data_IF_258901783827
#
_entry.id   IF_258901783827
#
_cell.length_a   1.000
_cell.length_b   1.000
_cell.length_c   1.000
_cell.angle_alpha   90.00
_cell.angle_beta   90.00
_cell.angle_gamma   90.00
#
_symmetry.space_group_name_H-M   'P 1'
#
loop_
_entity.id
_entity.type
_entity.pdbx_description
1 polymer ?
#
# COMPACT_ATOMS: atom_id res chain seq x y z
N UNK A 1 14.05 -27.33 25.20
CA UNK A 1 16.08 -26.74 26.02
C UNK A 1 16.24 -25.27 25.12
N UNK A 2 15.72 -24.61 25.74
CA UNK A 2 16.42 -23.38 25.35
C UNK A 2 17.70 -22.86 25.19
N UNK A 3 18.31 -22.68 24.14
CA UNK A 3 19.73 -21.99 23.72
C UNK A 3 19.29 -20.82 24.11
N UNK A 4 20.66 -20.22 25.08
CA UNK A 4 20.33 -19.10 25.74
C UNK A 4 20.99 -18.27 24.49
N UNK A 5 19.81 -16.77 25.05
CA UNK A 5 20.13 -15.82 24.26
C UNK A 5 20.81 -14.58 24.90
N UNK A 6 22.14 -14.56 23.98
CA UNK A 6 23.46 -13.34 24.55
C UNK A 6 22.89 -11.92 25.34
N UNK A 7 23.49 -12.01 26.59
CA UNK A 7 23.31 -11.13 27.05
C UNK A 7 24.15 -10.13 27.50
N UNK A 8 25.52 -10.05 26.74
CA UNK A 8 26.84 -9.22 27.04
C UNK A 8 27.06 -8.61 25.91
N UNK A 9 27.61 -7.66 25.62
CA UNK A 9 28.60 -6.64 24.72
C UNK A 9 29.27 -7.46 23.71
N UNK A 10 30.02 -8.58 24.24
CA UNK A 10 30.78 -9.69 23.76
C UNK A 10 30.46 -10.55 22.77
N UNK A 11 29.03 -11.57 23.36
CA UNK A 11 28.57 -11.83 22.70
C UNK A 11 27.26 -11.61 21.61
N UNK A 12 27.43 -10.29 21.27
CA UNK A 12 27.19 -9.71 20.02
C UNK A 12 27.99 -8.70 19.11
N UNK A 13 28.88 -8.57 19.29
CA UNK A 13 30.40 -8.81 18.95
C UNK A 13 30.72 -10.06 18.02
N UNK A 14 30.37 -11.03 19.27
CA UNK A 14 30.35 -12.81 18.33
C UNK A 14 29.43 -12.93 17.23
N UNK A 15 28.32 -12.84 17.76
CA UNK A 15 27.22 -12.31 16.81
C UNK A 15 27.49 -11.73 15.25
N UNK A 16 27.99 -11.08 15.29
CA UNK A 16 28.78 -9.94 14.64
C UNK A 16 30.06 -10.53 13.57
N UNK A 17 31.16 -11.26 14.57
CA UNK A 17 32.19 -11.42 13.88
C UNK A 17 32.04 -13.19 13.40
N UNK A 18 30.84 -13.99 13.93
CA UNK A 18 30.04 -15.18 13.43
C UNK A 18 29.65 -14.88 11.67
N UNK A 19 28.89 -13.64 11.89
CA UNK A 19 28.63 -13.05 10.61
C UNK A 19 29.26 -12.84 9.72
N UNK A 20 30.17 -11.90 9.74
CA UNK A 20 31.35 -11.65 9.22
C UNK A 20 32.46 -12.43 8.15
N UNK A 21 32.51 -14.24 9.13
CA UNK A 21 33.18 -15.02 8.81
C UNK A 21 32.64 -15.97 7.73
N UNK A 22 31.18 -15.54 7.61
CA UNK A 22 30.39 -16.38 6.90
C UNK A 22 30.14 -15.68 5.77
N UNK A 23 30.26 -14.47 5.43
CA UNK A 23 30.11 -13.67 4.24
C UNK A 23 31.68 -13.46 3.63
N UNK A 24 32.67 -13.85 4.32
CA UNK A 24 33.77 -13.72 3.82
C UNK A 24 34.18 -15.09 2.83
N UNK A 25 33.64 -16.50 3.14
CA UNK A 25 33.45 -17.50 2.73
C UNK A 25 32.95 -17.80 1.64
N UNK A 26 31.91 -16.63 0.96
CA UNK A 26 30.96 -16.24 -0.01
C UNK A 26 31.60 -15.74 -1.05
N UNK A 27 32.45 -14.30 -0.63
CA UNK A 27 33.19 -13.57 -1.25
C UNK A 27 34.40 -14.43 -2.12
N UNK A 28 35.08 -15.27 -1.53
CA UNK A 28 36.17 -15.98 -1.91
C UNK A 28 35.55 -17.47 -3.05
N UNK A 29 34.89 -17.67 -3.22
CA UNK A 29 33.63 -18.22 -4.21
C UNK A 29 33.73 -17.42 -6.06
N UNK A 30 33.75 -15.86 -5.65
CA UNK A 30 33.31 -15.00 -6.43
C UNK A 30 34.44 -15.07 -7.31
N UNK A 31 35.75 -14.84 -6.37
CA UNK A 31 36.86 -13.86 -7.20
C UNK A 31 37.33 -15.44 -8.53
N UNK A 32 37.09 -16.17 -8.70
CA UNK A 32 37.31 -17.39 -9.49
C UNK A 32 37.46 -16.89 -10.92
N UNK A 33 36.06 -16.30 -11.21
CA UNK A 33 35.16 -15.86 -12.72
C UNK A 33 35.35 -14.73 -13.14
N UNK A 34 36.19 -13.65 -13.05
CA UNK A 34 36.05 -12.84 -14.34
C UNK A 34 36.88 -12.42 -15.30
N UNK A 35 37.03 -12.87 -16.02
CA UNK A 35 37.55 -12.99 -17.76
C UNK A 35 36.74 -13.01 -18.91
N UNK A 36 36.43 -11.83 -19.20
CA UNK A 36 36.25 -10.99 -20.75
C UNK A 36 34.91 -10.32 -20.80
N UNK A 37 35.31 -8.92 -21.71
CA UNK A 37 34.20 -8.53 -22.49
C UNK A 37 32.94 -8.21 -22.45
N UNK A 38 33.38 -6.38 -22.94
CA UNK A 38 32.24 -5.47 -22.65
C UNK A 38 31.28 -5.74 -23.95
N UNK A 39 29.96 -5.84 -24.31
CA UNK A 39 28.56 -4.75 -24.93
C UNK A 39 27.44 -5.76 -24.34
N UNK A 40 26.59 -5.25 -23.59
CA UNK A 40 25.12 -5.46 -23.57
C UNK A 40 24.23 -5.21 -21.86
N UNK A 41 23.62 -3.75 -22.16
CA UNK A 41 23.66 -3.04 -21.06
C UNK A 41 21.79 -3.11 -20.91
N UNK A 42 21.23 -3.48 -20.72
CA UNK A 42 19.94 -3.80 -20.40
C UNK A 42 19.12 -5.41 -20.14
N UNK A 43 20.14 -6.34 -20.54
CA UNK A 43 19.41 -7.27 -19.96
C UNK A 43 20.21 -7.94 -18.92
N UNK A 44 21.18 -7.88 -18.56
CA UNK A 44 22.34 -8.06 -17.90
C UNK A 44 21.83 -7.20 -16.30
N UNK A 45 21.17 -6.55 -16.13
CA UNK A 45 20.73 -5.42 -15.46
C UNK A 45 19.07 -6.51 -14.48
N UNK A 46 18.26 -7.06 -15.41
CA UNK A 46 16.92 -7.55 -14.17
C UNK A 46 17.26 -8.60 -14.62
N UNK A 47 18.39 -9.66 -15.03
CA UNK A 47 19.25 -11.03 -14.64
C UNK A 47 19.97 -10.74 -13.43
N UNK A 48 20.67 -9.88 -13.15
CA UNK A 48 21.57 -9.76 -11.61
C UNK A 48 20.51 -8.72 -10.83
N UNK A 49 19.48 -8.35 -11.04
CA UNK A 49 17.99 -8.04 -9.96
C UNK A 49 17.82 -9.70 -9.75
N UNK A 50 17.26 -10.56 -10.49
CA UNK A 50 16.37 -11.60 -10.12
C UNK A 50 17.84 -12.91 -9.32
N UNK A 51 18.90 -12.74 -9.75
CA UNK A 51 19.62 -13.64 -9.14
C UNK A 51 20.25 -13.00 -7.88
N UNK A 52 20.27 -11.80 -7.60
CA UNK A 52 20.31 -10.97 -6.18
C UNK A 52 19.18 -11.51 -5.66
N UNK A 53 18.07 -11.30 -5.80
CA UNK A 53 16.46 -11.73 -5.26
C UNK A 53 16.85 -13.05 -5.07
N UNK A 54 16.81 -14.40 -5.67
CA UNK A 54 17.63 -15.55 -5.25
C UNK A 54 18.57 -15.70 -4.04
N UNK A 55 19.08 -15.23 -4.33
CA UNK A 55 20.56 -15.41 -2.85
C UNK A 55 19.75 -14.81 -1.54
N UNK A 56 19.14 -13.95 -1.65
CA UNK A 56 18.94 -13.13 -1.12
C UNK A 56 17.43 -14.05 -0.12
N UNK A 57 16.77 -14.46 -0.86
CA UNK A 57 15.97 -15.52 -0.12
C UNK A 57 16.87 -16.98 0.45
N UNK A 58 18.01 -17.54 0.25
CA UNK A 58 18.43 -18.27 1.41
C UNK A 58 19.24 -17.97 2.62
N UNK A 59 19.30 -16.77 2.82
CA UNK A 59 20.03 -16.95 4.40
C UNK A 59 18.79 -15.85 5.52
N UNK A 60 18.41 -16.50 6.49
CA UNK A 60 17.32 -16.24 7.43
C UNK A 60 17.06 -14.40 7.50
N UNK A 61 15.81 -14.04 7.55
CA UNK A 61 15.37 -12.59 7.53
C UNK A 61 16.05 -11.95 8.28
N UNK A 62 16.67 -12.14 9.48
CA UNK A 62 17.49 -11.04 10.00
C UNK A 62 19.24 -11.14 9.48
N UNK A 63 19.54 -11.61 9.14
CA UNK A 63 20.64 -12.02 8.38
C UNK A 63 20.60 -10.66 6.89
N UNK A 64 19.05 -11.44 6.44
CA UNK A 64 19.21 -10.03 4.98
C UNK A 64 18.80 -8.72 5.47
N UNK A 65 18.45 -8.19 6.69
CA UNK A 65 18.19 -7.24 7.07
C UNK A 65 20.03 -6.55 7.65
N UNK A 66 20.52 -7.22 8.24
CA UNK A 66 21.89 -7.33 8.66
C UNK A 66 22.41 -6.85 7.30
N UNK A 67 22.36 -7.75 6.29
CA UNK A 67 23.70 -7.46 5.08
C UNK A 67 23.16 -6.47 4.09
N UNK A 68 21.77 -6.23 4.37
CA UNK A 68 21.14 -5.28 3.10
C UNK A 68 20.79 -3.82 3.84
N UNK A 69 20.66 -3.38 4.72
CA UNK A 69 20.44 -2.58 5.78
C UNK A 69 21.24 -1.67 6.79
N UNK A 70 21.78 -2.64 7.61
CA UNK A 70 22.68 -2.21 8.52
C UNK A 70 24.46 -2.16 8.23
N UNK A 71 24.60 -3.05 7.79
CA UNK A 71 26.09 -3.38 7.36
C UNK A 71 26.68 -2.45 6.19
N UNK A 72 25.71 -2.03 5.31
CA UNK A 72 26.02 -0.94 4.23
C UNK A 72 26.30 0.46 4.55
N UNK A 73 25.51 0.49 5.92
CA UNK A 73 25.25 1.74 6.58
C UNK A 73 26.21 2.11 7.68
N UNK A 74 27.02 1.46 8.42
CA UNK A 74 27.48 0.94 9.53
C UNK A 74 28.28 2.40 9.93
N UNK A 75 28.44 3.18 9.00
CA UNK A 75 29.55 4.50 9.43
C UNK A 75 28.20 5.44 10.04
N UNK A 76 27.51 5.58 9.01
CA UNK A 76 26.44 6.72 9.06
C UNK A 76 25.62 6.50 10.37
N UNK A 77 25.37 5.36 11.14
CA UNK A 77 24.36 4.74 12.06
C UNK A 77 25.53 4.95 13.34
N UNK A 78 26.64 5.37 13.37
CA UNK A 78 27.98 4.96 14.25
C UNK A 78 28.09 6.83 14.44
N UNK A 79 27.87 7.53 13.43
CA UNK A 79 28.50 8.67 13.55
C UNK A 79 27.01 9.87 13.70
N UNK A 80 25.93 9.05 13.92
CA UNK A 80 24.44 9.65 14.23
C UNK A 80 24.28 9.26 15.64
N UNK A 81 25.16 7.97 16.46
CA UNK A 81 24.83 7.68 17.66
C UNK A 81 23.36 7.01 17.64
N UNK A 82 22.94 6.47 16.72
CA UNK A 82 21.65 5.73 16.67
C UNK A 82 21.73 4.15 16.76
N UNK A 83 22.89 3.29 17.49
CA UNK A 83 23.59 1.93 17.19
C UNK A 83 22.65 1.45 18.14
N UNK A 84 22.34 1.83 19.47
CA UNK A 84 22.12 1.57 20.23
C UNK A 84 20.29 1.75 19.89
N UNK A 85 19.55 2.37 19.66
CA UNK A 85 18.43 2.25 19.16
C UNK A 85 18.03 1.26 18.34
N UNK A 86 18.65 1.09 17.36
CA UNK A 86 18.60 0.05 16.27
C UNK A 86 18.55 -0.76 17.30
N UNK A 87 19.63 -1.41 17.68
CA UNK A 87 19.99 -2.76 18.90
C UNK A 87 18.49 -2.98 19.56
N UNK A 88 18.19 -1.98 20.22
CA UNK A 88 16.85 -2.24 21.25
C UNK A 88 15.44 -2.06 20.42
N UNK A 89 15.81 -1.80 19.18
CA UNK A 89 14.45 -2.33 18.38
C UNK A 89 14.54 -3.27 17.81
N UNK A 90 15.48 -3.99 17.91
CA UNK A 90 15.56 -5.47 16.76
C UNK A 90 15.90 -6.28 17.82
N UNK A 91 16.12 -6.53 19.29
CA UNK A 91 15.60 -7.13 20.39
C UNK A 91 14.19 -7.15 20.31
N UNK A 92 13.45 -5.95 20.51
CA UNK A 92 12.18 -5.97 20.24
C UNK A 92 11.28 -6.86 19.62
N UNK A 93 11.82 -6.90 18.36
CA UNK A 93 11.39 -7.69 17.13
C UNK A 93 11.67 -9.12 17.09
N UNK A 94 12.91 -9.18 17.47
CA UNK A 94 13.33 -10.36 17.56
C UNK A 94 12.72 -11.43 18.83
N UNK A 95 12.70 -10.84 19.60
CA UNK A 95 11.78 -11.24 20.64
C UNK A 95 10.03 -11.38 20.73
N UNK A 96 9.35 -10.28 20.04
CA UNK A 96 8.11 -10.27 19.91
C UNK A 96 7.60 -10.68 18.74
N UNK A 97 8.31 -10.45 17.74
CA UNK A 97 7.98 -11.00 15.91
C UNK A 97 7.32 -12.16 15.74
N UNK A 98 7.06 -13.33 16.49
CA UNK A 98 6.74 -14.19 16.11
C UNK A 98 4.43 -14.02 16.14
N UNK A 99 4.47 -12.57 16.52
CA UNK A 99 2.92 -12.59 16.52
C UNK A 99 2.65 -12.02 15.33
N UNK A 100 1.09 -12.09 14.64
CA UNK A 100 1.09 -11.76 13.57
C UNK A 100 1.27 -10.13 13.00
N UNK A 101 1.36 -10.15 11.91
CA UNK A 101 1.80 -8.74 11.52
C UNK A 101 0.44 -7.74 11.12
N UNK A 102 -0.62 -8.44 11.80
CA UNK A 102 -1.60 -7.56 11.32
C UNK A 102 -2.62 -7.57 12.69
N UNK A 103 -3.08 -6.51 13.50
CA UNK A 103 -3.97 -6.76 14.73
C UNK A 103 -5.42 -7.71 13.81
N UNK A 104 -5.71 -8.35 14.87
CA UNK A 104 -7.46 -9.27 14.22
C UNK A 104 -8.36 -8.45 15.04
N UNK A 105 -8.33 -6.94 15.87
CA UNK A 105 -9.27 -6.54 16.75
C UNK A 105 -9.53 -5.51 15.52
N UNK A 106 -10.86 -5.44 15.41
CA UNK A 106 -11.62 -4.31 14.47
C UNK A 106 -11.25 -2.88 15.02
N UNK A 107 -10.73 -1.89 16.26
CA UNK A 107 -10.46 -0.88 16.80
C UNK A 107 -9.07 -0.86 15.88
N UNK A 108 -8.57 -1.66 15.32
CA UNK A 108 -7.06 -1.42 14.77
C UNK A 108 -7.56 -1.00 13.35
N UNK A 109 -6.69 0.59 12.97
CA UNK A 109 -7.25 1.26 11.45
C UNK A 109 -6.47 0.52 10.66
N UNK A 110 -5.77 -0.25 10.24
CA UNK A 110 -5.09 -1.28 9.44
C UNK A 110 -5.91 -2.43 9.15
N UNK A 111 -6.58 -3.15 10.25
CA UNK A 111 -7.49 -4.48 10.58
C UNK A 111 -8.85 -4.36 9.55
N UNK A 112 -8.88 -2.62 9.79
CA UNK A 112 -10.63 -2.10 8.68
C UNK A 112 -10.14 -2.14 6.99
N UNK A 113 -9.21 -1.37 7.08
CA UNK A 113 -8.59 -1.36 5.82
C UNK A 113 -8.40 -2.68 5.01
N UNK A 114 -7.57 -3.72 5.64
CA UNK A 114 -7.39 -5.02 4.94
C UNK A 114 -8.01 -6.22 5.25
N UNK A 115 -9.45 -6.53 5.65
CA UNK A 115 -10.37 -7.03 6.20
C UNK A 115 -10.61 -8.35 4.60
N UNK A 116 -10.51 -7.99 3.25
CA UNK A 116 -10.53 -9.03 2.34
C UNK A 116 -9.39 -9.84 2.32
N UNK A 117 -8.03 -9.30 2.57
CA UNK A 117 -6.89 -10.64 2.79
C UNK A 117 -6.06 -10.61 3.95
N UNK A 118 -7.06 -10.34 5.15
CA UNK A 118 -6.95 -10.93 6.37
C UNK A 118 -6.08 -11.86 6.62
N UNK A 119 -6.40 -12.83 6.63
CA UNK A 119 -6.29 -14.18 6.57
C UNK A 119 -5.32 -14.47 5.90
N UNK A 120 -5.35 -14.16 4.81
CA UNK A 120 -2.87 -14.26 4.69
C UNK A 120 -2.21 -13.30 5.08
N UNK A 121 -2.56 -12.26 5.45
CA UNK A 121 -1.85 -11.42 6.36
C UNK A 121 -1.25 -12.14 7.71
N UNK A 122 -1.97 -12.39 8.25
CA UNK A 122 -2.06 -13.15 9.58
C UNK A 122 -1.17 -13.99 9.34
N UNK A 123 -0.47 -14.58 8.33
CA UNK A 123 0.58 -15.93 8.28
C UNK A 123 1.77 -15.12 8.38
N UNK A 124 1.61 -13.71 8.08
CA UNK A 124 3.37 -13.50 7.96
C UNK A 124 3.43 -12.33 9.71
N UNK A 125 4.44 -12.97 9.68
CA UNK A 125 4.81 -12.57 11.03
C UNK A 125 5.25 -11.08 11.18
N UNK A 126 5.05 -10.33 12.31
CA UNK A 126 5.23 -8.79 12.44
C UNK A 126 7.36 -9.13 12.07
N UNK A 127 7.86 -9.90 12.29
CA UNK A 127 9.43 -9.57 12.00
C UNK A 127 9.41 -9.75 10.56
N UNK A 128 9.14 -10.54 9.63
CA UNK A 128 8.97 -10.53 8.83
C UNK A 128 8.59 -9.45 7.84
N UNK A 129 7.06 -9.03 8.41
CA UNK A 129 6.77 -7.68 7.82
C UNK A 129 7.99 -6.63 8.19
N UNK A 130 7.98 -6.20 9.17
CA UNK A 130 8.91 -5.26 9.49
C UNK A 130 10.63 -4.98 8.66
N UNK A 131 10.85 -6.32 8.34
CA UNK A 131 11.92 -6.17 7.79
C UNK A 131 12.04 -5.99 6.20
N UNK A 132 10.49 -6.26 6.06
CA UNK A 132 10.61 -6.14 4.39
C UNK A 132 10.17 -4.67 4.08
N UNK A 133 9.82 -4.11 5.03
CA UNK A 133 8.96 -2.59 5.40
C UNK A 133 10.50 -1.90 4.84
N UNK A 134 11.81 -2.68 6.27
CA UNK A 134 12.96 -1.81 6.47
C UNK A 134 13.44 -1.66 4.73
N UNK A 135 13.67 -3.18 4.24
CA UNK A 135 14.56 -3.41 2.70
C UNK A 135 13.90 -2.36 1.80
N UNK A 136 12.59 -2.61 1.76
CA UNK A 136 11.69 -1.51 0.92
C UNK A 136 11.91 0.02 1.20
N UNK A 137 12.28 0.29 2.32
CA UNK A 137 12.32 2.04 2.71
C UNK A 137 13.69 2.08 2.30
N UNK A 138 14.80 1.06 2.02
CA UNK A 138 16.14 1.67 1.93
C UNK A 138 16.03 2.27 0.20
N UNK A 139 15.47 1.19 -0.89
CA UNK A 139 14.83 1.02 -1.86
C UNK A 139 14.31 2.76 -2.00
N UNK A 140 13.74 2.76 -1.44
CA UNK A 140 12.48 3.95 -1.86
C UNK A 140 13.34 5.32 -1.38
N UNK A 141 14.04 5.43 -0.10
CA UNK A 141 14.89 6.13 -0.41
C UNK A 141 16.65 6.32 -0.99
N UNK A 142 16.43 5.53 -1.48
CA UNK A 142 17.61 5.77 -2.90
C UNK A 142 17.25 6.50 -3.96
N UNK A 143 15.81 5.83 -4.36
CA UNK A 143 15.24 5.98 -5.43
C UNK A 143 14.79 7.56 -5.32
N UNK A 144 14.15 8.05 -4.26
CA UNK A 144 13.38 9.74 -4.09
C UNK A 144 14.65 11.37 -3.74
N UNK A 145 15.91 10.44 -2.84
CA UNK A 145 17.47 11.19 -2.49
C UNK A 145 18.56 10.93 -3.26
N UNK A 146 19.09 11.78 -3.71
CA UNK A 146 20.45 12.14 -4.23
C UNK A 146 21.83 11.40 -3.26
N UNK A 147 21.57 12.25 -1.94
CA UNK A 147 22.55 11.84 -1.10
C UNK A 147 21.88 11.00 -0.05
N UNK A 148 21.51 10.22 -0.28
CA UNK A 148 20.55 9.31 0.48
C UNK A 148 21.29 8.49 2.08
N UNK A 149 22.68 8.62 1.84
CA UNK A 149 23.54 8.12 3.54
C UNK A 149 22.88 8.48 4.20
N UNK A 150 23.40 9.42 4.77
CA UNK A 150 22.53 10.39 5.89
C UNK A 150 21.17 10.09 6.12
N UNK A 151 20.40 9.56 5.33
CA UNK A 151 19.05 9.35 5.92
C UNK A 151 18.42 7.85 6.24
N UNK A 152 19.95 7.62 5.62
CA UNK A 152 19.52 5.80 6.37
C UNK A 152 19.83 5.09 7.78
N UNK A 153 20.32 6.02 8.62
CA UNK A 153 20.01 5.55 9.98
C UNK A 153 18.46 5.99 10.38
N UNK A 154 18.22 6.91 9.94
CA UNK A 154 16.33 7.41 10.03
C UNK A 154 15.70 6.56 9.69
N UNK A 155 15.86 5.86 8.07
CA UNK A 155 14.89 4.75 7.21
C UNK A 155 15.14 3.57 8.07
N UNK A 156 15.74 3.20 8.91
CA UNK A 156 15.93 1.38 9.23
C UNK A 156 15.01 2.00 10.65
N UNK A 157 15.30 3.22 11.37
CA UNK A 157 14.51 3.32 12.45
C UNK A 157 13.17 3.14 12.76
N UNK A 158 12.68 4.20 11.63
CA UNK A 158 11.54 4.48 11.10
C UNK A 158 10.57 3.33 10.49
N UNK A 159 11.30 2.12 9.99
CA UNK A 159 11.10 0.98 10.02
C UNK A 159 10.96 0.04 10.45
N UNK A 160 12.11 -0.13 11.23
CA UNK A 160 12.06 -0.76 12.85
C UNK A 160 10.83 -0.66 13.34
N UNK A 161 10.67 0.59 13.84
CA UNK A 161 9.74 0.81 14.73
C UNK A 161 8.11 1.29 14.36
N UNK A 162 7.73 1.50 13.59
CA UNK A 162 5.90 1.16 12.55
C UNK A 162 5.11 0.42 13.26
N UNK A 163 5.18 -0.69 13.60
CA UNK A 163 4.70 -1.42 13.62
C UNK A 163 4.93 -2.37 15.42
N UNK A 164 5.97 -2.07 16.11
CA UNK A 164 6.03 -2.40 17.21
C UNK A 164 4.67 -2.33 18.13
N UNK A 165 4.03 -1.24 18.06
CA UNK A 165 2.51 -1.16 18.79
C UNK A 165 1.50 -2.23 18.61
N UNK A 166 1.86 -3.36 17.94
CA UNK A 166 0.86 -4.96 17.57
C UNK A 166 1.53 -5.47 18.44
N UNK A 167 2.79 -5.28 18.96
CA UNK A 167 2.83 -6.15 20.24
C UNK A 167 2.06 -6.50 21.63
N UNK A 168 1.17 -7.20 21.87
CA UNK A 168 0.43 -7.46 22.63
C UNK A 168 0.57 -6.27 24.05
N UNK A 169 1.76 -6.95 24.58
CA UNK A 169 2.59 -6.03 26.15
C UNK A 169 2.87 -4.85 25.89
N UNK A 170 2.72 -4.16 24.27
CA UNK A 170 3.06 -3.16 24.82
C UNK A 170 1.67 -2.12 24.38
N UNK A 171 0.78 -3.17 23.96
CA UNK A 171 -0.65 -2.11 24.56
C UNK A 171 -1.73 -2.21 25.94
N UNK A 172 -1.14 -3.02 26.80
CA UNK A 172 -1.66 -3.29 28.20
C UNK A 172 -0.94 -2.15 28.99
N UNK A 173 0.25 -1.85 28.61
CA UNK A 173 1.44 -1.10 29.45
C UNK A 173 1.30 0.17 29.89
N UNK A 174 0.31 0.98 28.51
CA UNK A 174 0.04 2.23 28.52
C UNK A 174 -0.77 2.98 29.52
N UNK A 175 -0.52 4.37 29.81
CA UNK A 175 -1.59 4.85 30.66
C UNK A 175 -2.65 5.26 30.23
N UNK A 176 -2.80 4.87 28.61
CA UNK A 176 -4.27 4.95 27.97
C UNK A 176 -4.26 3.87 27.16
N UNK A 177 -5.21 2.76 27.16
CA UNK A 177 -5.44 2.15 26.71
C UNK A 177 -5.64 1.64 25.13
N UNK A 178 -4.77 2.15 24.37
CA UNK A 178 -4.88 2.61 22.82
C UNK A 178 -4.58 1.32 21.98
N UNK A 179 -5.79 1.66 21.28
CA UNK A 179 -5.65 -0.19 20.35
C UNK A 179 -4.94 0.04 18.84
N UNK A 180 -4.84 1.48 19.04
CA UNK A 180 -4.21 1.83 17.67
C UNK A 180 -2.96 1.67 17.88
N UNK A 181 -1.99 0.96 17.25
CA UNK A 181 -0.64 0.49 17.01
C UNK A 181 0.31 1.49 16.47
N UNK A 182 -0.15 2.90 15.51
CA UNK A 182 1.14 4.01 15.20
C UNK A 182 1.23 4.79 16.46
N UNK A 183 -0.02 4.97 17.16
CA UNK A 183 0.38 5.64 18.55
C UNK A 183 1.18 5.08 19.73
N UNK A 184 0.52 3.68 19.54
CA UNK A 184 1.68 2.33 20.45
C UNK A 184 3.28 2.70 20.13
N UNK A 185 3.44 2.41 18.66
CA UNK A 185 4.83 2.82 18.23
C UNK A 185 5.41 3.46 18.20
N UNK A 186 4.89 4.92 17.90
CA UNK A 186 5.45 6.21 18.62
C UNK A 186 5.80 6.55 20.31
N UNK A 187 4.76 6.25 20.81
CA UNK A 187 5.08 6.63 22.35
C UNK A 187 6.31 5.78 22.94
N UNK A 188 6.39 4.00 22.20
CA UNK A 188 7.64 3.22 22.39
C UNK A 188 8.87 3.63 22.12
N UNK A 189 8.90 4.42 20.73
CA UNK A 189 9.82 4.38 20.22
C UNK A 189 10.46 6.15 20.43
N UNK A 190 9.81 6.82 21.24
CA UNK A 190 9.80 7.98 21.61
C UNK A 190 10.22 7.61 23.24
N UNK A 191 10.22 6.45 23.92
CA UNK A 191 10.80 6.09 25.05
C UNK A 191 12.23 5.86 24.92
N UNK A 192 12.27 4.89 23.44
CA UNK A 192 13.64 4.59 23.18
C UNK A 192 14.75 5.64 22.90
N UNK A 193 13.81 6.40 22.29
CA UNK A 193 15.09 8.03 22.04
C UNK A 193 15.07 8.47 23.35
N UNK A 194 14.97 8.27 24.65
CA UNK A 194 15.06 8.77 25.36
C UNK A 194 16.34 8.70 25.82
N UNK A 195 17.19 10.05 26.03
CA UNK A 195 18.67 9.95 26.78
C UNK A 195 19.44 10.01 25.52
N UNK A 196 18.68 10.30 24.04
CA UNK A 196 20.04 10.13 22.70
C UNK A 196 19.38 11.63 22.33
N UNK A 197 20.53 12.14 21.89
CA UNK A 197 20.34 13.41 20.82
C UNK A 197 20.43 13.70 19.60
N UNK A 198 19.33 12.23 19.04
CA UNK A 198 19.28 12.54 17.64
C UNK A 198 18.83 13.42 16.81
N UNK A 199 19.04 14.26 16.02
CA UNK A 199 18.38 15.62 15.87
C UNK A 199 16.94 15.17 14.24
N UNK A 200 16.76 13.88 14.06
CA UNK A 200 15.52 13.81 13.57
C UNK A 200 14.65 12.93 13.96
N UNK A 201 14.89 12.68 15.17
CA UNK A 201 14.31 11.73 16.14
C UNK A 201 12.55 12.37 16.11
N UNK A 202 12.09 13.63 16.29
CA UNK A 202 10.77 14.16 15.97
C UNK A 202 10.64 13.91 15.30
N UNK A 203 10.58 13.68 13.97
CA UNK A 203 10.19 13.70 12.41
C UNK A 203 10.21 12.09 12.62
N UNK A 204 11.00 11.04 12.68
CA UNK A 204 10.79 9.95 12.84
C UNK A 204 9.55 9.33 13.89
N UNK A 205 9.05 10.12 14.79
CA UNK A 205 8.54 9.16 15.84
C UNK A 205 6.84 9.79 15.33
N UNK A 206 7.05 11.24 14.56
CA UNK A 206 5.94 11.94 14.00
C UNK A 206 5.07 10.63 12.62
N UNK A 207 6.42 10.49 11.76
CA UNK A 207 6.12 9.33 11.09
C UNK A 207 5.52 7.97 10.93
N UNK A 208 6.32 7.15 12.33
CA UNK A 208 5.70 6.12 12.92
C UNK A 208 4.55 6.73 13.30
N UNK A 209 3.79 7.52 13.97
CA UNK A 209 2.46 8.18 14.87
C UNK A 209 1.82 7.64 13.52
N UNK A 210 1.80 8.93 11.92
CA UNK A 210 0.58 9.27 11.34
C UNK A 210 0.97 8.44 9.85
N UNK A 211 1.62 7.14 10.25
CA UNK A 211 1.72 6.26 9.08
C UNK A 211 0.51 5.88 8.53
N UNK A 212 -1.01 5.80 8.81
CA UNK A 212 -2.53 5.46 8.52
C UNK A 212 -2.84 6.69 8.33
N UNK A 213 -2.38 7.87 8.75
CA UNK A 213 -3.46 9.42 8.23
C UNK A 213 -2.87 9.76 6.09
N UNK A 214 -4.06 10.49 6.21
CA UNK A 214 -3.29 11.16 4.97
C UNK A 214 -2.19 12.10 5.83
N UNK A 215 -1.46 12.34 4.78
CA UNK A 215 -0.08 13.09 5.14
C UNK A 215 0.81 13.80 3.98
N UNK A 216 0.92 15.46 4.29
CA UNK A 216 2.09 15.61 3.18
C UNK A 216 3.44 15.64 3.29
N UNK A 217 3.65 15.33 4.62
CA UNK A 217 4.96 14.96 5.32
C UNK A 217 5.59 14.09 4.18
N UNK A 218 6.81 14.39 3.62
CA UNK A 218 7.50 13.49 2.61
C UNK A 218 7.97 12.39 3.08
N UNK A 219 8.44 12.57 4.35
CA UNK A 219 8.92 11.30 5.19
C UNK A 219 7.90 10.12 5.59
N UNK A 220 6.91 10.67 5.75
CA UNK A 220 5.69 9.72 6.33
C UNK A 220 5.23 9.29 4.70
N UNK A 221 4.95 10.01 3.36
CA UNK A 221 4.74 9.19 2.16
C UNK A 221 5.50 7.76 2.00
N UNK A 222 7.06 7.88 1.99
CA UNK A 222 7.81 7.12 1.95
C UNK A 222 7.83 5.92 2.67
N UNK A 223 7.41 6.08 4.06
CA UNK A 223 7.00 5.03 4.86
C UNK A 223 6.51 4.29 4.83
N UNK A 224 4.55 4.90 4.20
CA UNK A 224 3.53 4.74 3.86
C UNK A 224 3.90 3.38 2.18
N UNK A 225 4.92 4.20 2.04
CA UNK A 225 5.09 3.75 0.22
C UNK A 225 5.53 2.08 0.76
N UNK A 226 6.84 2.23 1.74
CA UNK A 226 7.30 0.61 2.11
C UNK A 226 7.09 -0.26 2.58
N UNK A 227 5.90 0.20 3.55
CA UNK A 227 4.85 -0.58 4.14
C UNK A 227 3.92 -1.54 2.99
N UNK A 228 3.38 -0.53 2.24
CA UNK A 228 2.82 -1.24 0.75
C UNK A 228 3.42 -1.60 0.53
N UNK A 229 4.53 -1.63 -0.34
CA UNK A 229 5.58 -2.46 -0.87
C UNK A 229 5.72 -4.00 -0.42
N UNK A 230 5.92 -3.94 0.47
CA UNK A 230 6.01 -4.99 1.59
C UNK A 230 4.80 -5.92 1.70
N UNK A 231 3.45 -5.36 1.32
CA UNK A 231 2.30 -5.89 1.56
C UNK A 231 1.98 -6.57 0.21
N UNK A 232 2.61 -5.87 -0.96
CA UNK A 232 2.66 -6.24 -1.98
C UNK A 232 3.15 -8.13 -2.30
N UNK A 233 4.83 -7.70 -1.63
CA UNK A 233 5.27 -8.66 -1.95
C UNK A 233 4.81 -10.15 -1.06
N UNK A 234 4.26 -9.85 0.37
CA UNK A 234 3.85 -10.74 1.33
C UNK A 234 2.73 -11.38 0.53
N UNK A 235 1.88 -10.62 0.04
CA UNK A 235 0.72 -11.07 -0.25
C UNK A 235 0.68 -12.11 -1.65
N UNK A 236 1.06 -11.31 -2.50
CA UNK A 236 1.96 -12.74 -4.01
C UNK A 236 2.64 -14.13 -2.90
N UNK A 237 3.11 -14.40 -1.79
CA UNK A 237 3.61 -15.43 -1.29
C UNK A 237 2.17 -16.44 -0.93
N UNK A 238 1.21 -15.73 -0.73
CA UNK A 238 0.11 -16.28 -0.17
C UNK A 238 -1.11 -16.67 -1.32
N UNK A 239 -0.90 -16.11 -2.57
CA UNK A 239 -2.36 -15.74 -3.55
C UNK A 239 -1.34 -15.99 -5.04
N UNK A 240 -1.19 -17.30 -5.21
CA UNK A 240 -0.64 -18.34 -6.19
C UNK A 240 -1.16 -18.16 -7.43
N UNK A 241 -2.72 -18.09 -7.17
CA UNK A 241 -3.67 -17.80 -8.22
C UNK A 241 -3.35 -16.46 -8.85
N UNK A 242 -3.11 -15.62 -7.85
CA UNK A 242 -3.06 -14.13 -8.69
C UNK A 242 -1.90 -13.31 -9.19
N UNK A 243 -1.94 -12.33 -9.91
CA UNK A 243 -1.20 -11.70 -10.70
C UNK A 243 -1.14 -10.62 -10.00
N UNK A 244 0.15 -9.42 -9.76
CA UNK A 244 0.14 -8.03 -9.36
C UNK A 244 0.22 -7.52 -10.61
N UNK A 245 -0.40 -6.43 -10.48
CA UNK A 245 -1.01 -5.76 -11.99
C UNK A 245 -1.14 -4.44 -11.65
N UNK A 246 -0.81 -3.57 -12.57
CA UNK A 246 -0.92 -1.76 -12.39
C UNK A 246 -2.46 -1.93 -13.22
N UNK A 247 -3.21 -0.49 -12.45
CA UNK A 247 -4.55 -0.49 -12.96
C UNK A 247 -4.40 -0.77 -14.30
N UNK A 248 -3.36 0.28 -15.10
CA UNK A 248 -3.49 0.51 -16.53
C UNK A 248 -3.34 -1.09 -17.38
N UNK A 249 -2.07 -2.11 -16.40
CA UNK A 249 -2.07 -3.54 -17.13
C UNK A 249 -3.31 -4.05 -17.18
N UNK A 250 -4.66 -3.66 -16.40
CA UNK A 250 -4.81 -5.18 -16.69
C UNK A 250 -6.87 -4.66 -16.47
N UNK A 251 -7.00 -3.57 -16.66
CA UNK A 251 -8.27 -2.80 -16.41
C UNK A 251 -8.55 -2.20 -18.30
N UNK A 252 -10.01 -2.86 -18.78
CA UNK A 252 -10.00 -2.63 -19.98
C UNK A 252 -11.41 -1.79 -20.00
N UNK A 253 -11.47 -1.01 -20.96
CA UNK A 253 -12.11 0.27 -20.82
C UNK A 253 -13.60 -0.51 -21.24
N UNK A 254 -13.30 -1.40 -22.39
CA UNK A 254 -14.61 -2.38 -23.49
C UNK A 254 -15.27 -3.22 -22.22
N UNK A 255 -14.21 -4.04 -21.47
CA UNK A 255 -14.96 -4.78 -20.67
C UNK A 255 -15.75 -4.06 -19.42
N UNK A 256 -15.31 -3.05 -19.34
CA UNK A 256 -15.91 -2.13 -18.07
C UNK A 256 -16.88 -1.46 -18.67
N UNK A 257 -17.30 -1.12 -19.69
CA UNK A 257 -18.67 -0.72 -20.34
C UNK A 257 -19.48 -2.05 -20.31
N UNK A 258 -18.99 -2.86 -21.04
CA UNK A 258 -19.73 -4.68 -21.32
C UNK A 258 -20.76 -4.52 -19.43
N UNK A 259 -19.69 -4.19 -18.63
CA UNK A 259 -20.20 -4.78 -17.10
C UNK A 259 -21.19 -3.33 -16.85
N UNK A 260 -20.74 -2.05 -17.18
CA UNK A 260 -22.39 -1.34 -16.73
C UNK A 260 -23.33 -1.17 -17.44
N UNK A 261 -23.47 -1.61 -18.73
CA UNK A 261 -24.14 -1.89 -19.70
C UNK A 261 -25.80 -2.40 -18.80
N UNK A 262 -25.19 -3.65 -18.08
CA UNK A 262 -26.02 -4.12 -16.94
C UNK A 262 -26.70 -3.42 -16.20
N UNK A 263 -26.31 -2.41 -15.90
CA UNK A 263 -26.95 -1.41 -14.51
C UNK A 263 -27.51 -0.69 -15.19
N UNK A 264 -27.29 -0.05 -16.17
CA UNK A 264 -28.09 1.11 -17.00
C UNK A 264 -29.16 1.14 -16.74
N UNK A 265 -30.42 1.85 -16.06
CA UNK A 265 -32.25 1.86 -16.43
C UNK A 265 -32.58 0.53 -15.74
N UNK A 266 -31.19 0.26 -14.76
CA UNK A 266 -32.44 -1.43 -13.78
C UNK A 266 -32.55 -0.85 -12.47
N UNK A 267 -33.79 -0.60 -12.21
CA UNK A 267 -34.49 0.03 -10.96
C UNK A 267 -35.04 -1.60 -9.91
N UNK A 268 -33.82 -2.45 -9.67
CA UNK A 268 -33.69 -3.55 -8.59
C UNK A 268 -34.28 -3.10 -7.20
N UNK A 269 -35.37 -3.55 -6.64
CA UNK A 269 -35.92 -3.17 -5.25
C UNK A 269 -35.98 -1.20 -5.18
N UNK A 270 -36.11 -0.71 -6.03
CA UNK A 270 -36.64 0.95 -6.16
C UNK A 270 -35.26 1.88 -5.85
N UNK A 271 -34.18 1.17 -6.61
CA UNK A 271 -32.56 2.18 -6.23
C UNK A 271 -32.10 1.83 -7.71
N UNK A 272 -32.10 2.46 -8.05
CA UNK A 272 -30.99 2.93 -9.83
C UNK A 272 -29.76 3.05 -9.25
N UNK A 273 -28.72 2.52 -9.88
CA UNK A 273 -27.34 3.07 -9.79
C UNK A 273 -26.73 3.78 -11.02
N UNK A 274 -27.19 3.78 -12.23
CA UNK A 274 -27.26 4.44 -13.63
C UNK A 274 -28.22 4.81 -14.04
N UNK A 275 -28.10 5.35 -14.84
CA UNK A 275 -29.89 5.70 -15.92
C UNK A 275 -28.89 6.83 -16.73
N UNK A 276 -29.74 6.24 -18.32
CA UNK A 276 -29.72 7.29 -19.67
C UNK A 276 -30.33 8.52 -19.31
N UNK A 277 -29.98 9.44 -19.96
CA UNK A 277 -30.46 10.71 -20.56
C UNK A 277 -29.87 11.67 -21.46
N UNK A 278 -30.42 11.93 -22.31
CA UNK A 278 -29.69 12.81 -23.69
C UNK A 278 -28.48 12.63 -23.95
N UNK A 279 -28.26 11.08 -24.32
CA UNK A 279 -26.87 10.55 -25.31
C UNK A 279 -25.92 10.46 -23.74
N UNK A 280 -26.08 10.27 -22.64
CA UNK A 280 -25.38 10.75 -21.28
C UNK A 280 -25.55 9.22 -20.65
N UNK A 281 -24.71 8.40 -20.10
CA UNK A 281 -24.93 7.89 -19.18
C UNK A 281 -24.75 8.32 -17.78
N UNK A 282 -25.26 8.25 -16.86
CA UNK A 282 -25.25 9.25 -15.38
C UNK A 282 -25.23 8.30 -14.25
N UNK A 283 -24.11 7.66 -13.83
CA UNK A 283 -23.34 6.61 -13.07
C UNK A 283 -23.26 7.34 -11.31
N UNK A 284 -23.62 6.48 -10.97
CA UNK A 284 -23.13 6.82 -9.08
C UNK A 284 -21.35 6.44 -9.08
N UNK A 285 -20.86 7.33 -8.38
CA UNK A 285 -19.36 6.96 -8.20
C UNK A 285 -18.97 5.85 -8.03
N UNK A 286 -19.81 5.16 -6.72
CA UNK A 286 -19.93 3.42 -6.08
C UNK A 286 -20.03 3.00 -6.83
N UNK A 287 -21.05 2.78 -8.30
CA UNK A 287 -20.85 1.77 -9.18
C UNK A 287 -19.95 1.78 -10.25
N UNK A 288 -19.30 2.27 -10.14
CA UNK A 288 -18.17 2.62 -11.25
C UNK A 288 -16.88 1.65 -10.08
N UNK A 289 -16.80 1.92 -9.44
CA UNK A 289 -15.31 1.62 -8.49
C UNK A 289 -16.40 -0.22 -8.32
N UNK A 290 -17.17 -0.33 -7.56
CA UNK A 290 -17.91 -1.89 -7.79
C UNK A 290 -17.70 -2.39 -8.81
N UNK A 291 -17.89 -1.90 -10.44
CA UNK A 291 -17.84 -2.73 -11.37
C UNK A 291 -16.23 -3.26 -11.57
N UNK A 292 -15.19 -2.02 -11.10
CA UNK A 292 -13.82 -2.05 -11.29
C UNK A 292 -13.58 -3.22 -10.40
N UNK A 293 -13.85 -3.20 -9.41
CA UNK A 293 -13.24 -4.01 -8.26
C UNK A 293 -14.03 -5.66 -8.78
N UNK A 294 -15.23 -5.79 -8.77
CA UNK A 294 -15.32 -7.24 -9.30
C UNK A 294 -14.52 -7.93 -10.75
N UNK A 295 -14.05 -6.75 -11.86
CA UNK A 295 -13.33 -6.81 -12.59
C UNK A 295 -11.53 -7.50 -12.35
N UNK A 296 -11.49 -6.68 -11.22
CA UNK A 296 -10.25 -6.84 -10.69
C UNK A 296 -9.71 -8.30 -10.15
N UNK A 297 -10.80 -8.57 -9.34
CA UNK A 297 -11.03 -10.18 -9.19
C UNK A 297 -11.18 -10.96 -9.68
N UNK A 298 -12.10 -11.38 -11.15
CA UNK A 298 -12.42 -11.85 -12.48
C UNK A 298 -11.25 -12.26 -12.96
N UNK A 299 -9.88 -11.13 -13.22
CA UNK A 299 -8.89 -11.07 -13.47
C UNK A 299 -8.02 -11.75 -12.94
N UNK A 300 -8.14 -12.20 -11.49
CA UNK A 300 -7.17 -12.74 -10.62
C UNK A 300 -5.76 -11.53 -10.40
N UNK A 301 -6.57 -10.63 -10.29
CA UNK A 301 -5.28 -8.99 -10.06
C UNK A 301 -5.27 -9.02 -8.51
N UNK A 302 -4.56 -8.96 -8.13
CA UNK A 302 -4.18 -8.37 -6.73
C UNK A 302 -3.36 -6.63 -6.75
N UNK A 303 -4.31 -5.57 -7.37
CA UNK A 303 -3.98 -4.26 -7.43
C UNK A 303 -4.52 -3.34 -5.73
N UNK A 304 -3.08 -3.44 -5.18
CA UNK A 304 -3.57 -2.66 -3.82
C UNK A 304 -4.11 -1.47 -3.74
N UNK A 305 -4.59 -0.54 -5.09
CA UNK A 305 -5.53 0.41 -4.64
C UNK A 305 -7.06 -0.41 -4.65
N UNK A 306 -7.38 -1.20 -4.90
CA UNK A 306 -8.36 -1.54 -4.49
C UNK A 306 -8.98 -2.45 -2.96
N UNK A 307 -7.48 -2.75 -2.25
CA UNK A 307 -7.50 -3.03 -1.11
C UNK A 307 -7.40 -2.22 0.50
N UNK A 308 -7.23 -1.29 -0.03
CA UNK A 308 -6.96 0.18 1.07
C UNK A 308 -8.14 1.11 0.86
N UNK A 309 -9.27 0.94 1.06
CA UNK A 309 -10.44 1.91 1.13
C UNK A 309 -9.98 3.43 1.19
N UNK A 310 -8.63 3.61 1.64
CA UNK A 310 -8.05 5.27 1.26
C UNK A 310 -7.88 5.72 0.48
N UNK A 311 -7.66 4.77 -1.08
CA UNK A 311 -7.55 5.12 -1.98
C UNK A 311 -8.68 4.83 -2.77
N UNK A 312 -9.90 4.97 -2.65
CA UNK A 312 -10.93 4.82 -3.27
C UNK A 312 -11.28 6.12 -3.97
N UNK A 313 -10.71 7.24 -3.23
CA UNK A 313 -11.01 8.21 -4.04
C UNK A 313 -10.09 8.54 -5.40
N UNK A 314 -8.68 8.08 -5.12
CA UNK A 314 -7.49 8.06 -5.97
C UNK A 314 -8.00 7.13 -7.05
N UNK A 315 -8.66 6.02 -7.22
CA UNK A 315 -9.31 4.92 -7.66
C UNK A 315 -10.83 5.49 -8.72
N UNK A 316 -11.76 6.08 -8.35
CA UNK A 316 -12.27 6.82 -8.97
C UNK A 316 -11.96 7.53 -10.14
N UNK A 317 -10.54 8.68 -9.51
CA UNK A 317 -10.03 9.97 -10.70
C UNK A 317 -9.26 8.68 -11.24
N UNK A 318 -8.73 7.66 -11.57
CA UNK A 318 -8.45 6.69 -11.85
C UNK A 318 -9.25 5.88 -13.45
N UNK A 319 -10.37 5.79 -12.91
CA UNK A 319 -10.74 5.18 -13.52
C UNK A 319 -11.88 5.99 -14.48
N UNK A 320 -12.15 7.35 -14.06
CA UNK A 320 -12.72 8.61 -15.08
C UNK A 320 -11.31 9.03 -15.76
N UNK A 321 -10.10 9.39 -15.36
CA UNK A 321 -9.39 9.73 -16.25
C UNK A 321 -9.02 8.76 -17.58
N UNK A 322 -9.42 7.28 -17.43
CA UNK A 322 -8.95 6.42 -17.92
C UNK A 322 -10.11 6.30 -19.48
N UNK A 323 -11.13 6.44 -18.76
CA UNK A 323 -12.71 6.98 -19.92
C UNK A 323 -12.31 8.35 -20.77
N UNK A 324 -11.70 9.56 -19.69
CA UNK A 324 -11.76 10.57 -20.54
C UNK A 324 -10.38 10.51 -21.53
N UNK A 325 -9.35 9.60 -21.37
CA UNK A 325 -8.46 8.83 -22.38
C UNK A 325 -8.95 8.49 -23.78
N UNK A 326 -10.06 7.53 -23.52
CA UNK A 326 -10.51 7.43 -24.46
C UNK A 326 -11.89 8.41 -25.06
N UNK A 327 -12.51 9.95 -24.96
CA UNK A 327 -13.16 10.80 -25.24
C UNK A 327 -14.84 10.30 -24.50
N UNK A 328 -14.60 9.56 -23.37
CA UNK A 328 -16.17 9.15 -22.99
C UNK A 328 -16.22 9.77 -21.93
N UNK A 329 -15.35 11.06 -21.56
CA UNK A 329 -16.12 11.78 -20.21
C UNK A 329 -16.41 13.10 -20.50
N UNK A 330 -17.75 13.46 -20.81
CA UNK A 330 -18.25 15.01 -21.04
C UNK A 330 -17.54 15.94 -20.09
N UNK A 331 -16.69 16.98 -20.91
CA UNK A 331 -16.46 18.73 -20.21
C UNK A 331 -17.18 18.89 -19.11
N UNK A 332 -18.44 18.19 -18.80
CA UNK A 332 -19.34 19.11 -17.80
C UNK A 332 -18.75 18.50 -16.01
N UNK A 333 -17.66 17.73 -16.32
CA UNK A 333 -17.45 17.15 -14.92
C UNK A 333 -15.87 18.10 -14.72
N UNK A 334 -15.43 19.13 -15.31
CA UNK A 334 -14.32 19.23 -15.61
C UNK A 334 -13.17 18.93 -15.77
N UNK A 335 -11.53 19.43 -15.62
CA UNK A 335 -10.54 18.74 -15.26
C UNK A 335 -10.14 17.91 -14.10
N UNK A 336 -9.43 17.17 -13.67
CA UNK A 336 -9.14 16.82 -12.85
C UNK A 336 -10.52 16.21 -11.11
N UNK A 337 -11.32 16.15 -11.63
CA UNK A 337 -12.45 15.79 -11.10
C UNK A 337 -13.19 13.71 -11.45
N UNK A 338 -13.87 13.21 -10.75
CA UNK A 338 -14.16 12.24 -11.43
C UNK A 338 -15.84 12.48 -11.62
N UNK A 339 -16.61 13.06 -10.51
CA UNK A 339 -17.51 13.82 -10.68
C UNK A 339 -18.18 15.05 -10.09
N UNK A 340 -19.64 15.07 -10.52
CA UNK A 340 -19.70 16.94 -10.37
C UNK A 340 -21.14 16.86 -9.89
N UNK A 341 -21.87 17.33 -9.46
CA UNK A 341 -23.40 17.50 -8.61
C UNK A 341 -24.39 17.63 -9.51
N UNK A 342 -25.47 16.79 -10.14
CA UNK A 342 -26.95 17.34 -10.66
C UNK A 342 -28.27 17.19 -10.08
N UNK A 343 -29.02 18.09 -10.38
CA UNK A 343 -30.30 18.27 -9.70
C UNK A 343 -31.28 17.35 -10.95
N UNK A 344 -31.80 16.63 -10.97
CA UNK A 344 -32.59 15.49 -11.42
C UNK A 344 -34.01 16.14 -11.31
N UNK A 345 -34.76 16.57 -12.36
CA UNK A 345 -35.92 16.73 -12.36
C UNK A 345 -36.49 16.47 -13.17
N UNK A 346 -38.01 15.71 -12.69
CA UNK A 346 -39.14 15.22 -13.06
C UNK A 346 -40.57 16.28 -13.72
N UNK A 347 -40.95 15.21 -14.14
CA UNK A 347 -42.30 15.62 -14.96
C UNK A 347 -42.94 16.51 -13.60
N UNK A 348 -43.75 17.46 -13.99
CA UNK A 348 -44.14 18.67 -12.75
C UNK A 348 -45.25 18.19 -12.01
N UNK A 349 -45.33 18.12 -10.78
CA UNK A 349 -46.39 17.14 -9.59
C UNK A 349 -45.70 15.86 -9.26
N UNK A 350 -45.06 15.25 -9.94
CA UNK A 350 -44.53 13.90 -9.85
C UNK A 350 -43.74 13.37 -8.80
N UNK A 351 -42.48 13.91 -8.45
CA UNK A 351 -41.29 13.83 -7.50
C UNK A 351 -40.53 15.09 -6.99
N UNK A 352 -40.18 15.50 -5.93
CA UNK A 352 -39.58 16.79 -5.51
C UNK A 352 -38.05 16.16 -6.32
N UNK A 353 -37.62 17.15 -6.95
CA UNK A 353 -36.05 17.73 -7.12
C UNK A 353 -35.18 16.85 -6.41
N UNK A 354 -34.12 16.13 -7.16
CA UNK A 354 -33.33 15.49 -6.30
C UNK A 354 -32.22 15.98 -6.61
N UNK A 355 -30.82 16.34 -5.75
CA UNK A 355 -29.78 16.26 -5.96
C UNK A 355 -28.55 15.16 -5.85
N UNK A 356 -28.06 14.35 -6.96
CA UNK A 356 -27.04 13.86 -6.81
C UNK A 356 -25.58 14.04 -7.29
N UNK A 357 -23.99 13.48 -6.69
CA UNK A 357 -23.25 13.96 -7.23
C UNK A 357 -23.00 12.52 -8.41
N UNK A 358 -22.91 12.73 -9.27
CA UNK A 358 -23.06 11.48 -10.42
C UNK A 358 -21.58 11.70 -11.57
N UNK A 359 -21.03 10.92 -11.95
CA UNK A 359 -20.51 11.13 -13.00
C UNK A 359 -20.80 10.70 -14.79
N UNK A 360 -21.21 11.37 -15.15
CA UNK A 360 -21.72 11.12 -16.41
C UNK A 360 -20.48 10.67 -17.67
N UNK A 361 -20.83 9.23 -18.49
CA UNK A 361 -20.39 8.81 -19.58
C UNK A 361 -21.36 9.14 -20.62
N UNK A 362 -20.87 9.60 -21.58
CA UNK A 362 -20.88 9.64 -23.34
C UNK A 362 -21.30 8.33 -23.59
N UNK A 363 -22.59 8.12 -24.00
CA UNK A 363 -23.25 6.86 -24.36
C UNK A 363 -23.02 6.32 -26.02
N UNK A 364 -21.90 7.06 -26.37
CA UNK A 364 -21.51 6.67 -27.83
C UNK A 364 -21.29 5.38 -28.24
N UNK A 365 -21.19 4.75 -27.36
CA UNK A 365 -20.11 3.36 -27.31
C UNK A 365 -21.17 1.84 -26.65
N UNK A 366 -22.54 2.41 -26.17
CA UNK A 366 -23.89 1.65 -26.21
C UNK A 366 -25.51 1.81 -27.48
N UNK A 367 -25.68 0.92 -27.22
CA UNK A 367 -26.92 0.34 -27.76
C UNK A 367 -28.04 1.56 -26.93
N UNK A 368 -28.10 3.10 -27.29
CA UNK A 368 -28.83 3.41 -26.73
C UNK A 368 -30.66 3.56 -26.76
N UNK A 369 -31.17 2.72 -28.10
CA UNK A 369 -32.45 2.54 -28.40
C UNK A 369 -32.81 1.11 -27.38
N UNK A 370 -31.85 0.18 -27.35
CA UNK A 370 -32.21 -0.70 -25.89
C UNK A 370 -31.83 -0.32 -24.79
N UNK A 371 -31.24 0.24 -24.59
CA UNK A 371 -30.70 1.22 -23.16
C UNK A 371 -32.19 1.97 -22.96
N UNK A 372 -32.97 3.04 -23.66
CA UNK A 372 -33.40 3.46 -23.47
C UNK A 372 -35.01 2.86 -23.12
N UNK A 373 -35.43 2.31 -24.13
CA UNK A 373 -36.68 1.28 -23.77
C UNK A 373 -36.29 0.27 -22.10
N UNK A 374 -35.32 0.31 -21.87
CA UNK A 374 -34.74 -0.48 -20.05
C UNK A 374 -35.87 0.30 -18.93
N UNK A 375 -36.01 1.98 -19.59
CA UNK A 375 -36.47 2.46 -18.51
C UNK A 375 -37.76 2.41 -17.75
N UNK A 376 -37.96 2.50 -16.52
CA UNK A 376 -39.13 2.75 -15.77
C UNK A 376 -39.31 2.98 -14.67
N UNK A 377 -40.73 3.53 -14.38
CA UNK A 377 -41.01 4.36 -12.76
C UNK A 377 -40.08 5.53 -12.76
N UNK A 378 -39.58 5.66 -11.78
CA UNK A 378 -38.91 7.23 -11.61
C UNK A 378 -37.79 7.60 -13.16
N UNK A 379 -37.71 6.55 -13.35
CA UNK A 379 -36.22 6.85 -14.70
C UNK A 379 -37.18 7.26 -16.09
N UNK A 380 -38.51 7.31 -15.94
CA UNK A 380 -39.04 7.61 -17.55
C UNK A 380 -40.05 9.19 -17.42
N UNK A 381 -39.78 9.43 -16.33
CA UNK A 381 -40.56 10.77 -15.82
C UNK A 381 -39.36 11.74 -15.08
N UNK A 382 -38.14 11.97 -15.82
CA UNK A 382 -37.18 12.45 -15.70
C UNK A 382 -37.13 13.76 -16.57
N UNK A 383 -37.17 14.69 -16.60
CA UNK A 383 -37.32 16.36 -17.58
C UNK A 383 -36.03 16.49 -18.06
N UNK A 384 -35.37 16.69 -16.75
CA UNK A 384 -33.91 17.24 -17.00
C UNK A 384 -32.79 17.32 -16.22
N UNK A 385 -31.76 17.10 -16.70
CA UNK A 385 -30.44 16.57 -15.44
C UNK A 385 -29.71 17.87 -15.69
N UNK A 386 -29.44 18.86 -14.57
CA UNK A 386 -29.02 20.13 -14.32
C UNK A 386 -27.84 19.92 -13.76
N UNK A 387 -26.54 20.29 -14.42
CA UNK A 387 -25.41 20.39 -13.29
C UNK A 387 -25.94 21.82 -12.18
N UNK A 388 -24.81 21.64 -10.97
CA UNK A 388 -25.48 22.57 -9.67
C UNK A 388 -24.37 23.02 -9.39
#
# INVERSE_FOLDING_TARGET
>A
MVKNVPTSDEDIEKLFYDLEETTSKTEDVKQSSSEKTETADATDKSQKHQENISIIESIGPLKELWAYCIQPYRQEIQDQGVSPVIQELINIIEKHGQNPSIVIDNRDSEAIELVSVRDNLAQVTLKEHTYHVCIKMIDIVKEAYKDYNNLMPKAIVTSLAHDIGKIPELRVSGLYNTYDHPLVSAGKLAEIFAGHDIFWAKQAIQSVKEHHLATKDQWTALLKQADRRARETELLKYTSQYEIKTFESWFSVDVFLKELEGYINVTQTNKWEAFSFQGLIYCKPELLYTIARKMCREAKVLDLMFIYESEKESVFRLIVNTLRGENLIPDIIGQGHYARRFEIKTKVGMVKNMKFTLTPIKADRFNIADIEHRKQGFLEVINAVVAT
#
